data_IF_651490659823
#
_entry.id   IF_651490659823
#
_cell.length_a   1.000
_cell.length_b   1.000
_cell.length_c   1.000
_cell.angle_alpha   90.00
_cell.angle_beta   90.00
_cell.angle_gamma   90.00
#
_symmetry.space_group_name_H-M   'P 1'
#
loop_
_entity.id
_entity.type
_entity.pdbx_description
1 polymer ?
#
# COMPACT_ATOMS: atom_id res chain seq x y z
N UNK A 1 3.18 -57.92 31.46
CA UNK A 1 3.60 -57.05 30.98
C UNK A 1 2.41 -55.58 31.39
N UNK A 2 3.81 -54.95 32.21
CA UNK A 2 3.88 -53.42 31.73
C UNK A 2 2.16 -52.71 32.06
N UNK A 3 2.37 -51.86 33.08
CA UNK A 3 2.10 -50.55 33.64
C UNK A 3 1.09 -49.81 32.07
N UNK A 4 0.05 -49.04 32.50
CA UNK A 4 -0.14 -47.79 32.56
C UNK A 4 -1.28 -47.34 33.49
N UNK A 5 -0.95 -46.62 34.72
CA UNK A 5 -2.13 -45.77 35.50
C UNK A 5 -2.31 -44.73 34.86
N UNK A 6 -3.52 -44.03 35.30
CA UNK A 6 -3.98 -42.61 35.07
C UNK A 6 -4.17 -41.91 36.13
N UNK A 7 -3.14 -41.15 36.12
CA UNK A 7 -2.74 -40.01 37.10
C UNK A 7 -4.20 -39.23 37.32
N UNK A 8 -5.04 -39.43 38.25
CA UNK A 8 -6.00 -37.74 38.55
C UNK A 8 -5.73 -37.59 39.71
N UNK A 9 -4.29 -36.46 39.93
CA UNK A 9 -4.54 -35.77 41.27
C UNK A 9 -6.06 -35.00 41.06
N UNK A 10 -6.29 -35.24 42.14
CA UNK A 10 -7.50 -34.15 43.05
C UNK A 10 -6.32 -33.44 43.39
N UNK A 11 -5.89 -31.71 43.35
CA UNK A 11 -5.43 -30.70 43.92
C UNK A 11 -6.20 -29.88 45.34
N UNK A 12 -6.15 -30.74 46.66
CA UNK A 12 -6.26 -30.06 47.51
C UNK A 12 -6.33 -29.10 47.61
N UNK A 13 -6.78 -27.67 47.86
CA UNK A 13 -5.89 -26.18 48.29
C UNK A 13 -5.75 -26.44 49.72
N UNK A 14 -4.62 -26.49 50.38
CA UNK A 14 -4.46 -25.64 52.09
C UNK A 14 -3.60 -24.53 52.24
N UNK A 15 -4.45 -23.39 52.24
CA UNK A 15 -3.93 -22.57 53.17
C UNK A 15 -3.40 -22.46 53.85
N UNK A 16 -1.52 -22.37 53.86
CA UNK A 16 -0.85 -22.25 55.12
C UNK A 16 -0.36 -20.63 54.91
N UNK A 17 -0.49 -19.90 55.55
CA UNK A 17 -0.04 -18.54 55.91
C UNK A 17 1.23 -18.56 57.11
N UNK A 18 1.94 -18.81 56.29
CA UNK A 18 3.49 -18.42 56.98
C UNK A 18 4.25 -17.46 56.94
N UNK A 19 3.75 -16.37 57.77
CA UNK A 19 4.59 -14.74 57.70
C UNK A 19 5.71 -15.01 58.32
N UNK A 20 6.84 -15.48 57.10
CA UNK A 20 8.14 -15.50 57.50
C UNK A 20 8.63 -13.86 57.59
N UNK A 21 8.97 -12.89 58.30
CA UNK A 21 9.83 -11.40 58.52
C UNK A 21 11.07 -11.67 58.02
N UNK A 22 11.47 -11.68 56.57
CA UNK A 22 12.71 -11.87 56.43
C UNK A 22 13.36 -9.93 56.85
N UNK A 23 13.91 -9.97 57.95
CA UNK A 23 14.81 -8.62 58.36
C UNK A 23 16.20 -8.30 57.36
N UNK A 24 15.45 -7.55 56.18
CA UNK A 24 16.90 -7.64 55.20
C UNK A 24 17.61 -6.01 56.15
N UNK A 25 18.70 -6.53 56.83
CA UNK A 25 19.69 -5.41 57.19
C UNK A 25 20.21 -5.08 56.45
N UNK A 26 19.95 -4.33 55.91
CA UNK A 26 20.97 -3.20 54.75
C UNK A 26 21.92 -2.72 54.99
N UNK A 27 23.05 -2.97 54.62
CA UNK A 27 24.37 -2.69 54.80
C UNK A 27 24.61 -1.00 54.34
N UNK A 28 24.18 0.08 54.83
CA UNK A 28 24.58 1.10 54.55
C UNK A 28 25.84 1.25 53.97
N UNK A 29 25.86 1.60 52.71
CA UNK A 29 27.24 1.76 52.19
C UNK A 29 27.75 2.78 52.95
N UNK A 30 28.89 2.14 53.53
CA UNK A 30 30.39 2.65 54.54
C UNK A 30 30.44 4.34 53.15
N UNK A 31 30.26 5.24 53.58
CA UNK A 31 30.54 6.19 52.56
C UNK A 31 32.39 6.32 52.76
N UNK A 32 32.72 6.35 51.98
CA UNK A 32 34.85 6.89 51.84
C UNK A 32 34.56 8.38 51.74
N UNK A 33 34.87 8.74 52.51
CA UNK A 33 35.18 10.67 52.62
C UNK A 33 36.08 10.84 51.93
N UNK A 34 35.81 11.00 49.70
CA UNK A 34 36.82 11.26 48.78
C UNK A 34 36.01 12.14 47.78
N UNK A 35 34.82 13.22 48.38
CA UNK A 35 33.82 13.25 47.28
C UNK A 35 33.51 14.46 46.76
N UNK A 36 34.89 14.77 45.95
CA UNK A 36 35.33 15.88 44.94
C UNK A 36 34.54 15.25 43.50
N UNK A 37 35.58 13.85 43.21
CA UNK A 37 34.79 13.34 41.87
C UNK A 37 33.42 13.09 41.44
N UNK A 38 32.88 12.32 42.27
CA UNK A 38 31.69 11.27 41.89
C UNK A 38 30.57 12.38 41.48
N UNK A 39 30.42 14.20 42.14
CA UNK A 39 29.69 14.55 42.39
C UNK A 39 29.45 15.23 40.59
N UNK A 40 31.22 15.71 40.65
CA UNK A 40 31.00 15.75 38.91
C UNK A 40 30.92 14.96 37.61
N UNK A 41 31.13 13.28 38.29
CA UNK A 41 30.73 12.85 37.05
C UNK A 41 29.27 12.72 37.09
N UNK A 42 28.52 12.79 38.51
CA UNK A 42 26.98 12.66 38.13
C UNK A 42 26.33 13.83 37.28
N UNK A 43 27.25 15.01 37.82
CA UNK A 43 26.45 16.58 36.98
C UNK A 43 26.60 16.00 35.75
N UNK A 44 27.90 15.65 35.14
CA UNK A 44 28.06 15.33 33.55
C UNK A 44 26.95 14.79 32.97
N UNK A 45 26.85 13.56 33.40
CA UNK A 45 25.47 12.74 33.10
C UNK A 45 24.33 12.89 33.28
N UNK A 46 24.12 13.93 34.15
CA UNK A 46 22.41 14.19 34.37
C UNK A 46 22.68 15.22 33.03
N UNK A 47 23.55 15.90 33.09
CA UNK A 47 23.30 17.36 31.96
C UNK A 47 23.48 16.40 30.58
N UNK A 48 24.42 15.00 29.93
CA UNK A 48 24.18 14.66 28.85
C UNK A 48 22.56 13.98 28.81
N UNK A 49 22.35 13.44 29.67
CA UNK A 49 20.73 12.92 29.91
C UNK A 49 19.57 13.76 29.25
N UNK A 50 19.78 15.49 30.15
CA UNK A 50 19.19 16.69 30.00
C UNK A 50 19.19 16.98 28.50
N UNK A 51 20.45 16.82 27.73
CA UNK A 51 20.82 16.97 26.15
C UNK A 51 20.02 16.24 25.62
N UNK A 52 20.39 15.08 25.39
CA UNK A 52 19.60 13.79 24.88
C UNK A 52 17.83 14.42 25.00
N UNK A 53 17.67 14.13 26.67
CA UNK A 53 15.93 14.56 26.20
C UNK A 53 15.78 16.37 25.56
N UNK A 54 15.98 16.66 26.06
CA UNK A 54 15.96 18.00 24.99
C UNK A 54 15.93 17.50 23.67
N UNK A 55 17.11 17.30 23.38
CA UNK A 55 17.25 16.54 21.92
C UNK A 55 15.88 15.24 21.44
N UNK A 56 15.99 14.77 21.63
CA UNK A 56 14.50 14.22 21.88
C UNK A 56 13.74 14.54 21.70
N UNK A 57 13.08 15.50 22.62
CA UNK A 57 11.74 16.22 22.62
C UNK A 57 11.62 17.38 21.25
N UNK A 58 12.51 17.47 21.36
CA UNK A 58 12.64 18.29 19.72
C UNK A 58 12.72 17.65 18.43
N UNK A 59 13.61 16.79 18.44
CA UNK A 59 12.99 15.37 17.23
C UNK A 59 11.55 15.18 16.94
N UNK A 60 11.09 15.14 18.04
CA UNK A 60 9.80 14.61 18.13
C UNK A 60 8.66 16.07 17.81
N UNK A 61 8.95 16.81 17.99
CA UNK A 61 8.53 18.25 17.66
C UNK A 61 8.36 18.74 16.17
N UNK A 62 9.85 18.21 15.51
CA UNK A 62 10.05 18.02 14.22
C UNK A 62 9.34 17.63 13.55
N UNK A 63 9.13 15.52 14.19
CA UNK A 63 8.43 15.14 13.62
C UNK A 63 6.56 14.98 13.37
N UNK A 64 5.99 15.79 14.44
CA UNK A 64 5.34 15.99 14.89
C UNK A 64 4.72 17.25 13.67
N UNK A 65 5.62 18.41 13.76
CA UNK A 65 5.09 19.48 12.54
C UNK A 65 5.33 18.81 10.82
N UNK A 66 6.26 17.76 10.71
CA UNK A 66 6.31 17.12 9.24
C UNK A 66 4.97 15.88 9.10
N UNK A 67 4.54 15.27 10.13
CA UNK A 67 3.22 15.15 10.09
C UNK A 67 2.69 15.66 9.74
N UNK A 68 2.18 17.10 10.43
CA UNK A 68 0.89 17.69 10.44
C UNK A 68 1.15 18.00 8.87
N UNK A 69 2.01 18.94 8.23
CA UNK A 69 2.77 19.33 6.77
C UNK A 69 1.86 18.08 5.99
N UNK A 70 2.39 17.06 6.19
CA UNK A 70 2.18 15.85 4.99
C UNK A 70 0.27 15.56 5.08
N UNK A 71 -0.05 15.54 6.64
CA UNK A 71 -1.69 15.78 6.65
C UNK A 71 -2.43 16.50 5.98
N UNK A 72 -1.84 18.04 5.99
CA UNK A 72 -2.36 18.81 5.30
C UNK A 72 -2.53 18.59 3.86
N UNK A 73 -0.95 18.47 3.53
CA UNK A 73 -0.61 18.43 1.84
C UNK A 73 -1.66 16.90 1.38
N UNK A 74 -2.03 16.26 2.04
CA UNK A 74 -2.42 14.92 1.64
C UNK A 74 -4.09 15.65 1.63
N UNK A 75 -4.53 16.30 2.35
CA UNK A 75 -5.71 16.71 2.99
C UNK A 75 -6.35 18.28 0.95
N UNK A 76 -5.36 18.27 0.96
CA UNK A 76 -5.40 19.36 -0.41
C UNK A 76 -5.52 18.70 -1.17
N UNK A 77 -4.85 17.45 -1.56
CA UNK A 77 -4.52 16.24 -2.84
C UNK A 77 -6.03 15.72 -3.31
N UNK A 78 -6.57 15.21 -1.73
CA UNK A 78 -8.00 14.91 -1.72
C UNK A 78 -8.92 15.42 -2.21
N UNK A 79 -8.88 16.93 -1.75
CA UNK A 79 -9.55 18.18 -2.43
C UNK A 79 -9.78 18.12 -3.83
N UNK A 80 -8.41 18.66 -4.11
CA UNK A 80 -8.32 18.07 -5.55
C UNK A 80 -8.75 17.35 -6.51
N UNK A 81 -8.43 15.79 -6.16
CA UNK A 81 -8.94 14.36 -6.76
C UNK A 81 -10.28 14.79 -6.59
N UNK A 82 -11.39 15.37 -5.56
CA UNK A 82 -12.58 15.40 -5.34
C UNK A 82 -13.24 15.68 -6.44
N UNK A 83 -12.49 17.14 -6.49
CA UNK A 83 -12.60 18.29 -7.19
C UNK A 83 -12.74 17.63 -9.12
N UNK A 84 -12.03 16.99 -9.46
CA UNK A 84 -11.18 16.44 -10.71
C UNK A 84 -12.85 15.41 -10.91
N UNK A 85 -12.78 14.27 -9.95
CA UNK A 85 -13.60 13.15 -9.93
C UNK A 85 -15.55 13.97 -10.14
N UNK A 86 -15.49 15.11 -9.93
CA UNK A 86 -16.61 15.52 -9.82
C UNK A 86 -16.85 16.32 -11.61
N UNK A 87 -15.80 16.84 -11.96
CA UNK A 87 -15.63 17.38 -13.47
C UNK A 87 -15.65 15.90 -14.36
N UNK A 88 -15.34 14.66 -13.90
CA UNK A 88 -15.69 13.54 -14.96
C UNK A 88 -16.68 13.31 -14.61
N UNK A 89 -17.68 13.32 -13.64
CA UNK A 89 -18.93 12.82 -13.03
C UNK A 89 -19.64 13.74 -14.33
N UNK A 90 -19.69 15.17 -14.39
CA UNK A 90 -20.36 15.92 -14.79
C UNK A 90 -20.02 15.61 -16.15
N UNK A 91 -19.08 15.51 -17.03
CA UNK A 91 -18.56 15.21 -18.31
C UNK A 91 -19.26 14.38 -18.82
N UNK A 92 -19.36 13.24 -17.62
CA UNK A 92 -19.73 11.70 -18.43
C UNK A 92 -21.52 11.93 -18.80
N UNK A 93 -22.11 12.75 -17.92
CA UNK A 93 -23.33 12.87 -17.70
C UNK A 93 -23.79 14.01 -18.81
N UNK A 94 -22.72 14.82 -19.29
CA UNK A 94 -23.45 15.92 -20.82
C UNK A 94 -23.05 14.52 -21.72
N UNK A 95 -21.73 13.62 -21.30
CA UNK A 95 -21.82 12.83 -22.81
C UNK A 95 -22.94 12.12 -23.21
N UNK A 96 -23.87 11.60 -22.04
CA UNK A 96 -24.95 10.31 -22.58
C UNK A 96 -26.10 11.69 -22.78
N UNK A 97 -25.98 12.84 -22.65
CA UNK A 97 -27.53 13.62 -23.08
C UNK A 97 -26.99 13.77 -24.51
N UNK A 98 -25.54 13.97 -25.27
CA UNK A 98 -25.36 14.32 -26.48
C UNK A 98 -25.21 13.19 -27.30
N UNK A 99 -25.14 11.95 -26.60
CA UNK A 99 -25.81 10.32 -27.18
C UNK A 99 -27.11 10.59 -27.41
N UNK A 100 -27.77 10.72 -26.42
CA UNK A 100 -29.48 10.69 -26.65
C UNK A 100 -30.24 11.40 -28.02
N UNK A 101 -29.34 13.25 -27.70
CA UNK A 101 -30.00 13.77 -28.58
C UNK A 101 -29.32 13.42 -30.17
N UNK A 102 -28.17 12.85 -30.36
CA UNK A 102 -27.68 12.33 -31.38
C UNK A 102 -28.13 10.97 -32.01
N UNK A 103 -28.78 10.20 -31.34
CA UNK A 103 -29.48 9.13 -31.42
C UNK A 103 -30.92 9.28 -31.99
N UNK A 104 -31.74 10.67 -31.35
CA UNK A 104 -33.11 10.96 -31.65
C UNK A 104 -32.53 11.74 -32.74
N UNK A 105 -31.90 12.68 -33.05
CA UNK A 105 -31.44 13.04 -34.19
C UNK A 105 -31.08 12.19 -35.20
N UNK A 106 -30.29 11.24 -35.19
CA UNK A 106 -30.58 10.34 -36.54
C UNK A 106 -31.66 9.16 -36.26
N UNK A 107 -33.01 9.10 -35.36
CA UNK A 107 -33.93 8.94 -35.59
C UNK A 107 -34.77 9.34 -36.58
N UNK A 108 -35.07 11.12 -36.23
CA UNK A 108 -35.80 11.66 -37.20
C UNK A 108 -35.36 12.59 -38.29
N UNK A 109 -33.79 12.19 -39.06
CA UNK A 109 -33.14 12.10 -39.84
C UNK A 109 -33.55 10.89 -41.08
N UNK A 110 -34.03 9.48 -40.38
CA UNK A 110 -34.65 9.04 -41.44
C UNK A 110 -33.62 7.60 -41.95
N UNK A 111 -32.60 8.17 -41.76
CA UNK A 111 -31.45 7.28 -42.21
C UNK A 111 -31.65 5.86 -41.86
N UNK A 112 -32.52 4.99 -41.83
CA UNK A 112 -32.46 3.58 -41.23
C UNK A 112 -33.73 2.78 -42.18
N UNK A 113 -33.64 3.33 -43.84
CA UNK A 113 -34.40 2.38 -44.65
C UNK A 113 -33.71 1.73 -45.62
N UNK A 114 -33.82 0.68 -45.93
CA UNK A 114 -33.31 -0.18 -47.01
C UNK A 114 -31.86 -0.56 -47.49
N UNK A 115 -31.74 -1.70 -46.39
CA UNK A 115 -30.80 -2.44 -47.57
C UNK A 115 -31.80 -3.57 -47.80
N UNK A 116 -31.92 -4.07 -48.52
CA UNK A 116 -32.31 -5.23 -49.48
C UNK A 116 -31.67 -5.42 -50.69
N UNK A 117 -31.41 -6.65 -51.03
CA UNK A 117 -30.57 -7.30 -52.11
C UNK A 117 -28.82 -8.05 -52.09
N UNK A 118 -29.20 -9.59 -51.60
CA UNK A 118 -28.11 -10.75 -51.85
C UNK A 118 -27.40 -10.58 -52.91
N UNK A 119 -26.34 -10.42 -52.25
CA UNK A 119 -24.85 -10.93 -53.69
C UNK A 119 -24.23 -11.43 -53.41
N UNK A 120 -23.84 -13.36 -53.82
CA UNK A 120 -23.31 -14.47 -53.01
C UNK A 120 -21.77 -14.12 -53.13
N UNK A 121 -21.06 -15.06 -52.04
CA UNK A 121 -20.08 -15.77 -52.34
C UNK A 121 -18.61 -14.81 -52.87
N UNK A 122 -17.86 -14.17 -51.66
CA UNK A 122 -16.44 -14.65 -52.23
C UNK A 122 -15.44 -14.61 -50.72
N UNK A 123 -14.41 -15.80 -50.43
CA UNK A 123 -13.69 -15.92 -49.17
C UNK A 123 -13.04 -14.92 -48.99
N UNK A 124 -12.29 -14.89 -48.00
CA UNK A 124 -10.91 -14.22 -47.60
C UNK A 124 -10.55 -12.73 -47.12
N UNK A 125 -11.06 -12.18 -45.94
CA UNK A 125 -9.82 -12.01 -44.67
C UNK A 125 -10.38 -10.94 -44.22
N UNK A 126 -11.14 -11.49 -43.05
CA UNK A 126 -11.37 -10.85 -41.71
C UNK A 126 -10.53 -11.23 -40.82
N UNK A 127 -10.07 -11.26 -39.76
CA UNK A 127 -9.55 -11.72 -38.80
C UNK A 127 -10.46 -11.69 -37.44
N UNK A 128 -10.55 -12.43 -36.64
CA UNK A 128 -11.98 -12.93 -36.14
C UNK A 128 -12.26 -11.80 -35.15
N UNK A 129 -13.29 -11.30 -35.13
CA UNK A 129 -13.96 -10.57 -34.35
C UNK A 129 -14.87 -11.80 -33.07
N UNK A 130 -13.72 -11.92 -32.31
CA UNK A 130 -14.73 -13.31 -31.41
C UNK A 130 -16.78 -13.00 -31.00
N UNK A 131 -17.12 -13.50 -31.07
CA UNK A 131 -18.55 -13.34 -30.52
C UNK A 131 -18.70 -13.22 -29.54
N UNK A 132 -19.70 -12.60 -29.39
CA UNK A 132 -20.68 -12.18 -28.04
C UNK A 132 -20.69 -12.92 -27.25
N UNK A 133 -19.98 -13.89 -26.12
CA UNK A 133 -21.13 -13.90 -25.08
C UNK A 133 -21.14 -13.26 -24.25
N UNK A 134 -22.05 -12.33 -23.20
CA UNK A 134 -21.99 -11.60 -22.06
C UNK A 134 -20.46 -11.86 -21.53
N UNK A 135 -19.07 -11.57 -21.76
CA UNK A 135 -18.28 -12.16 -21.56
C UNK A 135 -17.96 -10.43 -20.82
N UNK A 136 -18.12 -9.80 -19.59
CA UNK A 136 -17.45 -9.07 -18.68
C UNK A 136 -16.46 -7.94 -19.50
N UNK A 137 -16.14 -6.99 -20.04
CA UNK A 137 -15.03 -6.35 -20.62
C UNK A 137 -14.10 -6.09 -20.36
N UNK A 138 -13.10 -6.23 -20.37
CA UNK A 138 -11.92 -5.93 -19.25
C UNK A 138 -11.94 -4.61 -18.45
N UNK A 139 -12.41 -3.50 -19.66
CA UNK A 139 -13.00 -2.60 -18.65
C UNK A 139 -13.73 -2.56 -17.47
N UNK A 140 -14.88 -3.01 -17.76
CA UNK A 140 -15.84 -3.76 -16.69
C UNK A 140 -15.32 -4.58 -15.43
N UNK A 141 -14.40 -5.54 -16.04
CA UNK A 141 -13.89 -6.42 -14.83
C UNK A 141 -12.74 -5.78 -13.97
N UNK A 142 -11.68 -5.06 -14.52
CA UNK A 142 -11.22 -3.58 -13.42
C UNK A 142 -11.64 -2.62 -12.77
N UNK A 143 -12.71 -2.39 -13.77
CA UNK A 143 -13.96 -0.89 -12.58
C UNK A 143 -14.36 -1.67 -11.68
N UNK A 144 -14.64 -2.93 -11.54
CA UNK A 144 -15.41 -3.88 -10.80
C UNK A 144 -14.58 -4.25 -9.65
N UNK A 145 -13.20 -4.60 -10.14
CA UNK A 145 -12.13 -4.99 -9.11
C UNK A 145 -11.68 -3.65 -8.30
N UNK A 146 -11.73 -2.11 -8.93
CA UNK A 146 -11.43 -1.34 -8.44
C UNK A 146 -12.27 -0.52 -7.14
N UNK A 147 -13.50 -0.58 -8.04
CA UNK A 147 -14.38 -0.78 -6.77
C UNK A 147 -14.69 -0.94 -5.34
N UNK A 148 -14.29 -2.61 -6.03
CA UNK A 148 -14.51 -2.84 -4.49
C UNK A 148 -13.41 -2.41 -2.77
N UNK A 149 -11.98 -2.02 -3.77
CA UNK A 149 -11.02 -0.73 -2.95
C UNK A 149 -11.73 0.28 -2.64
N UNK A 150 -12.33 1.50 -3.43
CA UNK A 150 -12.76 2.64 -3.68
C UNK A 150 -14.00 2.83 -3.06
N UNK A 151 -14.78 2.53 -3.09
CA UNK A 151 -16.17 2.42 -2.56
C UNK A 151 -16.73 1.26 -1.71
N UNK A 152 -16.98 0.37 -1.83
CA UNK A 152 -17.18 -1.08 -0.48
C UNK A 152 -15.83 -0.99 0.88
N UNK A 153 -14.62 -0.57 0.40
CA UNK A 153 -13.69 -1.29 1.49
C UNK A 153 -13.30 -2.65 1.74
N UNK A 154 -13.77 -3.38 0.64
CA UNK A 154 -13.53 -4.68 0.95
C UNK A 154 -12.73 -5.50 0.13
N UNK A 155 -11.06 -5.03 1.03
CA UNK A 155 -9.92 -4.99 0.36
C UNK A 155 -9.84 -6.78 0.43
N UNK A 156 -10.69 -7.84 1.35
CA UNK A 156 -10.24 -9.19 1.10
C UNK A 156 -10.78 -9.34 -0.04
N UNK A 157 -11.85 -8.93 -0.90
CA UNK A 157 -12.21 -9.30 -1.56
C UNK A 157 -11.87 -8.59 -2.98
N UNK A 158 -11.76 -7.82 -2.89
CA UNK A 158 -10.49 -7.00 -4.43
C UNK A 158 -9.07 -7.80 -4.67
N UNK A 159 -8.78 -8.20 -3.65
CA UNK A 159 -7.95 -9.90 -3.83
C UNK A 159 -7.78 -10.25 -5.02
N UNK A 160 -8.81 -11.22 -4.55
CA UNK A 160 -9.12 -12.29 -5.46
C UNK A 160 -10.03 -11.64 -6.94
N UNK A 161 -10.49 -10.71 -6.88
CA UNK A 161 -10.77 -9.78 -8.23
C UNK A 161 -9.95 -9.16 -9.06
N UNK A 162 -8.62 -8.91 -8.62
CA UNK A 162 -7.48 -8.15 -9.49
C UNK A 162 -6.58 -9.76 -9.52
N UNK A 163 -6.47 -10.82 -8.69
CA UNK A 163 -5.72 -12.17 -9.72
C UNK A 163 -6.82 -12.53 -10.75
N UNK A 164 -8.17 -12.82 -10.91
CA UNK A 164 -8.91 -13.37 -11.52
C UNK A 164 -8.73 -12.18 -12.93
N UNK A 165 -8.73 -10.87 -13.09
CA UNK A 165 -8.43 -10.33 -13.76
C UNK A 165 -7.13 -10.28 -14.66
N UNK A 166 -6.37 -10.27 -14.07
CA UNK A 166 -4.66 -10.45 -14.43
C UNK A 166 -4.95 -11.84 -15.05
N UNK A 167 -5.44 -12.97 -14.33
CA UNK A 167 -5.23 -14.34 -14.87
C UNK A 167 -5.89 -14.13 -16.57
N UNK A 168 -7.41 -13.31 -16.34
CA UNK A 168 -8.47 -13.90 -17.76
C UNK A 168 -7.31 -12.18 -18.76
N UNK A 169 -6.72 -10.97 -18.50
CA UNK A 169 -6.44 -10.48 -19.48
C UNK A 169 -4.90 -9.87 -19.13
N UNK A 170 -4.32 -10.67 -19.24
CA UNK A 170 -2.32 -10.47 -18.85
C UNK A 170 -1.74 -9.65 -19.35
N UNK A 171 -2.44 -8.98 -20.77
CA UNK A 171 -2.10 -8.07 -22.08
C UNK A 171 -2.66 -6.49 -21.73
N UNK A 172 -3.93 -7.11 -20.94
CA UNK A 172 -4.62 -5.53 -21.05
C UNK A 172 -3.78 -4.08 -20.42
N UNK A 173 -4.30 -2.93 -21.71
CA UNK A 173 -3.65 -1.87 -20.78
C UNK A 173 -4.04 -1.54 -18.87
N UNK A 174 -4.41 -2.38 -18.76
CA UNK A 174 -4.76 -2.02 -17.01
C UNK A 174 -4.23 -3.15 -16.44
N UNK A 175 -3.72 -4.12 -16.97
CA UNK A 175 -2.63 -4.55 -16.65
C UNK A 175 -1.15 -4.45 -15.55
N UNK A 176 -0.83 -3.43 -15.88
CA UNK A 176 0.19 -2.48 -14.50
C UNK A 176 -0.50 -1.94 -13.68
N UNK A 177 -1.46 -1.84 -13.63
CA UNK A 177 -2.48 -0.74 -12.25
C UNK A 177 -3.16 -2.12 -11.25
N UNK A 178 -3.66 -3.11 -12.85
CA UNK A 178 -4.03 -4.49 -11.75
C UNK A 178 -3.11 -4.98 -10.78
N UNK A 179 -1.88 -5.09 -11.28
CA UNK A 179 -0.56 -5.71 -10.50
C UNK A 179 -0.12 -5.10 -9.38
N UNK A 180 -0.26 -3.77 -10.08
CA UNK A 180 0.27 -2.32 -8.45
C UNK A 180 -1.05 -2.50 -7.80
N UNK A 181 -2.01 -2.58 -8.13
CA UNK A 181 -3.25 -2.31 -6.53
C UNK A 181 -3.35 -4.05 -6.25
N UNK A 182 -2.78 -5.33 -6.84
CA UNK A 182 -2.99 -6.59 -6.07
C UNK A 182 -1.56 -6.02 -5.37
N UNK A 183 -0.18 -5.90 -5.39
CA UNK A 183 0.63 -5.13 -4.86
C UNK A 183 0.51 -4.61 -3.44
N UNK A 184 -0.09 -3.35 -3.61
CA UNK A 184 -0.43 -2.71 -2.82
C UNK A 184 -1.38 -3.29 -1.67
N UNK A 185 -2.73 -4.01 -2.09
CA UNK A 185 -3.59 -4.91 -0.87
C UNK A 185 -2.62 -5.78 -0.55
N UNK A 186 -1.82 -6.55 -0.75
CA UNK A 186 -0.62 -7.16 -0.62
C UNK A 186 0.02 -6.91 0.43
N UNK A 187 0.77 -5.65 0.63
CA UNK A 187 1.66 -4.70 1.12
C UNK A 187 0.64 -4.53 2.47
N UNK A 188 -0.47 -3.79 2.20
CA UNK A 188 -1.23 -3.68 3.44
C UNK A 188 -1.40 -4.98 4.33
N UNK A 189 -1.76 -6.61 4.08
CA UNK A 189 -1.82 -6.98 4.69
C UNK A 189 -0.35 -7.56 5.60
N UNK A 190 0.73 -6.96 4.96
CA UNK A 190 2.43 -7.46 4.91
C UNK A 190 2.77 -8.40 4.50
N UNK A 191 1.95 -8.80 3.24
CA UNK A 191 2.64 -9.97 2.73
C UNK A 191 3.54 -9.85 1.56
N UNK A 192 5.02 -9.48 2.13
CA UNK A 192 5.60 -8.64 1.83
C UNK A 192 6.49 -9.16 0.38
N UNK A 193 6.52 -10.80 0.16
CA UNK A 193 7.17 -11.50 -1.08
C UNK A 193 6.24 -11.04 -1.76
N UNK A 194 4.86 -11.96 -1.85
CA UNK A 194 4.06 -11.50 -2.62
C UNK A 194 3.49 -9.84 -3.32
N UNK A 195 3.80 -8.89 -2.32
CA UNK A 195 3.69 -8.00 -2.87
C UNK A 195 4.69 -7.52 -3.63
N UNK A 196 5.99 -8.72 -3.45
CA UNK A 196 7.08 -7.66 -4.10
C UNK A 196 7.14 -8.60 -5.37
N UNK A 197 6.58 -9.24 -5.56
CA UNK A 197 6.83 -10.41 -6.87
C UNK A 197 5.23 -9.10 -8.06
N UNK A 198 4.25 -8.58 -7.29
CA UNK A 198 3.39 -8.30 -8.25
C UNK A 198 3.77 -6.91 -8.58
N UNK A 199 5.11 -5.71 -7.75
CA UNK A 199 5.57 -5.01 -7.61
C UNK A 199 6.25 -5.00 -9.05
N UNK A 200 7.23 -6.41 -8.80
CA UNK A 200 8.75 -6.49 -9.81
C UNK A 200 7.88 -6.78 -11.44
N UNK A 201 6.51 -7.51 -11.61
CA UNK A 201 6.13 -7.36 -12.32
C UNK A 201 5.60 -6.09 -13.45
N UNK A 202 5.20 -4.87 -13.11
CA UNK A 202 5.41 -3.33 -12.95
C UNK A 202 6.30 -3.17 -13.67
N UNK A 203 7.68 -2.95 -12.79
CA UNK A 203 9.00 -2.67 -12.99
C UNK A 203 9.43 -3.37 -14.43
N UNK A 204 9.24 -4.55 -14.28
CA UNK A 204 10.27 -5.54 -15.36
C UNK A 204 8.93 -5.90 -16.60
N UNK A 205 7.86 -5.69 -16.63
CA UNK A 205 7.07 -5.93 -17.94
C UNK A 205 6.71 -4.88 -18.60
N UNK A 206 6.46 -3.35 -17.91
CA UNK A 206 5.69 -2.23 -17.69
C UNK A 206 6.78 -0.86 -18.08
N UNK A 207 7.77 -1.32 -18.28
CA UNK A 207 8.70 0.12 -18.70
C UNK A 207 8.06 1.52 -18.57
N UNK A 208 6.84 1.39 -19.39
CA UNK A 208 6.52 2.82 -19.27
C UNK A 208 5.26 3.69 -19.02
N UNK A 209 4.97 2.19 -17.93
CA UNK A 209 3.76 2.56 -17.05
C UNK A 209 4.06 3.75 -16.05
N UNK A 210 2.87 4.40 -15.95
CA UNK A 210 2.86 5.53 -14.91
C UNK A 210 3.02 4.91 -13.19
N UNK A 211 2.88 3.54 -13.42
CA UNK A 211 2.90 3.03 -11.68
C UNK A 211 4.49 2.54 -11.70
N UNK A 212 4.59 2.62 -12.60
CA UNK A 212 6.58 2.10 -12.26
C UNK A 212 7.53 2.86 -11.16
N UNK A 213 7.10 4.30 -11.09
CA UNK A 213 7.88 4.99 -9.91
C UNK A 213 7.31 4.47 -8.89
N UNK A 214 6.15 4.57 -8.68
CA UNK A 214 5.58 3.93 -7.35
C UNK A 214 5.93 2.30 -6.98
N UNK A 215 5.82 1.47 -8.24
CA UNK A 215 6.23 -0.25 -7.91
C UNK A 215 7.64 0.20 -7.11
N UNK A 216 8.59 0.62 -7.98
CA UNK A 216 9.91 0.80 -7.48
C UNK A 216 10.42 1.19 -6.62
N UNK A 217 9.66 2.88 -5.88
CA UNK A 217 9.64 3.06 -4.48
C UNK A 217 8.65 2.07 -3.40
N UNK A 218 8.01 1.14 -4.26
CA UNK A 218 7.58 0.23 -2.86
C UNK A 218 8.17 -1.00 -2.69
N UNK A 219 8.96 -1.60 -3.59
CA UNK A 219 9.98 -2.42 -3.39
C UNK A 219 11.46 -2.43 -2.42
N UNK A 220 11.27 -0.98 -3.08
CA UNK A 220 12.47 -0.30 -1.99
C UNK A 220 12.20 -0.34 -0.40
N UNK A 221 11.03 -0.08 -0.41
CA UNK A 221 10.24 -0.12 1.09
C UNK A 221 10.20 -1.19 1.63
N UNK A 222 10.20 -2.50 0.53
CA UNK A 222 9.79 -3.90 1.55
C UNK A 222 11.52 -4.13 1.92
N UNK A 223 12.57 -4.00 0.73
CA UNK A 223 13.98 -3.93 0.65
C UNK A 223 14.13 -3.88 2.36
N UNK A 224 14.44 -2.56 2.32
CA UNK A 224 14.39 -1.51 3.74
C UNK A 224 13.72 -2.83 4.82
N UNK A 225 12.71 -2.88 4.52
CA UNK A 225 11.91 -3.36 5.61
C UNK A 225 12.47 -5.03 5.98
N UNK A 226 13.08 -5.35 5.48
CA UNK A 226 13.87 -6.75 5.51
C UNK A 226 15.11 -6.61 5.20
N UNK A 227 15.44 -5.71 5.72
CA UNK A 227 16.90 -5.33 6.51
C UNK A 227 18.28 -5.14 5.54
N UNK A 228 17.64 -5.24 4.28
CA UNK A 228 18.42 -5.30 2.65
C UNK A 228 18.71 -3.96 2.58
N UNK A 229 19.35 -2.85 3.45
CA UNK A 229 19.62 -1.50 2.85
C UNK A 229 20.11 -1.36 1.60
N UNK A 230 20.69 -2.22 1.30
CA UNK A 230 21.74 -1.89 0.10
C UNK A 230 20.79 -1.86 -1.05
N UNK A 231 20.12 -3.23 -1.17
CA UNK A 231 18.73 -3.05 -2.83
C UNK A 231 17.80 -1.41 -2.48
N UNK A 232 17.53 -1.40 -0.88
CA UNK A 232 16.65 -0.70 -0.69
C UNK A 232 17.39 0.94 -1.30
N UNK A 233 18.54 1.24 -0.88
CA UNK A 233 19.44 2.38 -1.49
C UNK A 233 19.58 2.58 -3.27
N UNK A 234 19.65 1.16 -3.77
CA UNK A 234 19.50 1.15 -5.52
C UNK A 234 18.52 1.25 -6.14
N UNK A 235 17.39 0.99 -5.06
CA UNK A 235 15.65 0.81 -5.71
C UNK A 235 15.36 2.61 -5.63
N UNK A 236 15.74 3.05 -4.14
CA UNK A 236 15.31 4.54 -4.09
C UNK A 236 16.61 5.47 -5.64
N UNK A 237 17.72 4.97 -5.37
CA UNK A 237 18.19 5.80 -6.27
C UNK A 237 17.60 5.54 -8.15
N UNK A 238 16.98 4.09 -7.88
CA UNK A 238 16.59 4.05 -9.72
C UNK A 238 15.23 5.29 -9.54
N UNK A 239 14.46 5.82 -8.90
CA UNK A 239 13.12 6.25 -8.69
C UNK A 239 14.04 7.65 -8.95
N UNK A 240 14.62 8.15 -8.00
CA UNK A 240 15.50 9.28 -8.50
C UNK A 240 16.42 10.08 -10.03
N UNK A 241 16.42 9.15 -10.32
CA UNK A 241 17.36 8.91 -11.75
C UNK A 241 16.54 8.75 -12.65
N UNK A 242 15.80 8.10 -12.94
CA UNK A 242 14.59 7.73 -13.84
C UNK A 242 13.78 8.31 -13.66
N UNK A 243 12.72 8.89 -12.54
CA UNK A 243 11.70 9.46 -12.51
C UNK A 243 11.82 10.60 -11.78
N UNK A 244 12.44 11.82 -12.70
CA UNK A 244 12.87 13.33 -11.95
C UNK A 244 11.79 13.89 -11.34
N UNK A 245 10.21 14.04 -12.10
CA UNK A 245 9.31 14.72 -11.95
C UNK A 245 8.57 14.07 -11.09
N UNK A 246 8.11 12.93 -11.20
CA UNK A 246 7.44 11.92 -10.19
C UNK A 246 7.25 12.34 -8.91
N UNK A 247 6.17 11.91 -8.04
CA UNK A 247 6.27 11.74 -6.66
C UNK A 247 6.81 10.89 -5.95
N UNK A 248 6.68 9.86 -6.43
CA UNK A 248 7.61 9.05 -5.90
C UNK A 248 9.41 8.69 -5.84
N UNK A 249 9.63 10.04 -6.47
CA UNK A 249 10.89 10.78 -5.93
C UNK A 249 11.00 11.67 -5.45
N UNK A 250 10.16 12.21 -4.54
CA UNK A 250 10.32 13.06 -3.06
C UNK A 250 10.32 12.07 -1.84
N UNK A 251 9.99 11.07 -2.45
CA UNK A 251 9.52 9.92 -1.31
C UNK A 251 10.71 8.99 -0.90
N UNK A 252 11.24 8.87 -2.13
CA UNK A 252 12.55 8.14 -2.48
C UNK A 252 13.69 8.74 -1.61
N UNK A 253 13.73 10.00 -1.94
CA UNK A 253 15.12 10.74 -1.72
C UNK A 253 14.71 11.35 0.11
N UNK A 254 13.41 11.34 0.58
CA UNK A 254 13.47 11.02 2.03
C UNK A 254 13.36 9.66 2.25
N UNK A 255 13.43 8.62 2.08
CA UNK A 255 13.67 7.45 2.41
C UNK A 255 15.28 6.95 2.07
N UNK A 256 16.00 7.52 1.26
CA UNK A 256 17.34 7.49 0.91
C UNK A 256 18.26 8.48 2.37
N UNK A 257 17.67 9.33 3.03
CA UNK A 257 18.05 10.53 3.78
C UNK A 257 18.17 9.89 5.28
N UNK A 258 17.48 8.86 5.29
CA UNK A 258 17.23 8.30 6.54
C UNK A 258 17.87 6.61 6.36
N UNK A 259 18.57 6.12 5.43
CA UNK A 259 18.97 4.67 5.36
C UNK A 259 20.07 4.85 5.58
#
# INVERSE_FOLDING_TARGET
MTFIEINTAKWSVTLFAALTAFTVSAQAPVVNANGGGELEQRIVVLERIVKSRTEMQHKMQTQLDNMQNEVDQLRGALEVNTNQLQKVLERQRELYLEIDKRVEALKQSGALTNVDGSNTANASSVSPVVAATPEVGESEAYESAVNLILKSREYDKAIPAFQAFIQRFPNSEYAPNAHYWLGQLLFNKQQWSDASEQFNIVVNRFSDSTKRPDALLKLGVISERNGDNASARQLFMQVVNEYPDSSAKRLAESRLNNL
#
